data_IF_783596203511
#
_entry.id   IF_783596203511
#
_cell.length_a   1.000
_cell.length_b   1.000
_cell.length_c   1.000
_cell.angle_alpha   90.00
_cell.angle_beta   90.00
_cell.angle_gamma   90.00
#
_symmetry.space_group_name_H-M   'P 1'
#
loop_
_entity.id
_entity.type
_entity.pdbx_description
1 polymer ?
#
# COMPACT_ATOMS: atom_id res chain seq x y z
N UNK A 1 -19.55 -23.51 0.79
CA UNK A 1 -18.29 -23.84 1.28
C UNK A 1 -17.57 -22.56 1.18
N UNK A 2 -16.91 -21.80 1.53
CA UNK A 2 -16.50 -20.48 1.60
C UNK A 2 -14.90 -19.93 2.09
N UNK A 3 -13.96 -20.76 1.83
CA UNK A 3 -13.14 -20.19 2.93
C UNK A 3 -11.65 -21.10 1.74
N UNK A 4 -11.00 -20.82 1.08
CA UNK A 4 -9.98 -21.17 0.18
C UNK A 4 -8.53 -20.29 -0.27
N UNK A 5 -7.98 -20.10 0.82
CA UNK A 5 -6.32 -18.88 0.82
C UNK A 5 -6.49 -18.00 1.57
N UNK A 6 -6.56 -18.23 2.89
CA UNK A 6 -6.41 -16.48 3.87
C UNK A 6 -5.34 -17.42 3.94
N UNK A 7 -4.21 -15.63 3.44
CA UNK A 7 -3.31 -15.65 3.19
C UNK A 7 -2.85 -14.75 4.51
N UNK A 8 -2.10 -15.18 5.80
CA UNK A 8 -1.60 -14.90 7.18
C UNK A 8 -0.87 -13.49 6.93
N UNK A 9 -1.15 -12.23 7.62
CA UNK A 9 -0.58 -11.06 7.17
C UNK A 9 0.03 -10.58 8.67
N UNK A 10 1.07 -9.61 8.67
CA UNK A 10 1.50 -9.03 10.10
C UNK A 10 1.81 -7.74 9.40
N UNK A 11 1.15 -6.70 9.78
CA UNK A 11 1.30 -5.16 9.64
C UNK A 11 1.82 -4.68 11.01
N UNK A 12 2.79 -4.21 10.86
CA UNK A 12 3.37 -3.11 12.10
C UNK A 12 3.47 -1.38 11.31
N UNK A 13 2.77 -0.58 12.35
CA UNK A 13 3.37 0.83 11.95
C UNK A 13 3.58 1.16 12.99
N UNK A 14 4.66 2.30 12.88
CA UNK A 14 5.12 3.48 13.58
C UNK A 14 5.08 5.13 13.64
N UNK A 15 4.50 5.97 14.34
CA UNK A 15 4.66 7.16 14.16
C UNK A 15 5.25 8.09 14.92
N UNK A 16 6.09 9.15 14.74
CA UNK A 16 6.65 9.66 15.40
C UNK A 16 6.91 11.19 15.43
N UNK A 17 6.26 12.26 15.73
CA UNK A 17 6.85 13.51 15.68
C UNK A 17 7.56 14.18 16.28
N UNK A 18 8.48 14.33 15.93
CA UNK A 18 9.66 15.42 15.93
C UNK A 18 9.36 16.44 16.76
N UNK A 19 8.49 17.40 16.32
CA UNK A 19 8.44 18.41 16.88
C UNK A 19 6.67 18.60 15.94
N UNK A 20 6.17 20.38 16.38
CA UNK A 20 4.89 20.63 15.62
C UNK A 20 4.98 20.91 14.17
N UNK A 21 6.26 20.73 13.35
CA UNK A 21 6.87 20.84 11.95
C UNK A 21 6.96 19.32 11.54
N UNK A 22 7.16 18.51 12.14
CA UNK A 22 7.94 16.84 11.40
C UNK A 22 7.36 16.23 12.15
N UNK A 23 6.57 15.09 11.55
CA UNK A 23 6.33 14.03 11.89
C UNK A 23 6.36 12.88 10.78
N UNK A 24 7.37 12.11 11.04
CA UNK A 24 7.96 10.52 10.53
C UNK A 24 6.79 9.71 10.88
N UNK A 25 6.76 8.58 9.82
CA UNK A 25 5.78 7.36 9.71
C UNK A 25 6.50 6.22 8.88
N UNK A 26 6.54 5.15 9.49
CA UNK A 26 6.70 3.94 9.03
C UNK A 26 5.65 3.10 8.88
N UNK A 27 6.31 1.63 7.94
CA UNK A 27 5.02 0.94 8.31
C UNK A 27 6.11 -0.17 7.69
N UNK A 28 5.69 -1.76 7.83
CA UNK A 28 5.91 -2.84 7.37
C UNK A 28 4.86 -3.91 7.40
N UNK A 29 4.85 -4.40 6.32
CA UNK A 29 3.72 -5.58 6.03
C UNK A 29 4.38 -6.58 5.79
N UNK A 30 4.27 -7.75 6.29
CA UNK A 30 4.19 -8.93 5.84
C UNK A 30 3.52 -10.01 5.65
N UNK A 31 3.67 -11.16 4.81
CA UNK A 31 2.29 -12.08 4.84
C UNK A 31 3.19 -13.31 4.09
N UNK A 32 2.49 -14.55 3.51
CA UNK A 32 3.22 -15.37 3.51
C UNK A 32 3.39 -14.94 1.59
N UNK A 33 4.32 -15.11 1.46
CA UNK A 33 5.02 -14.85 0.08
C UNK A 33 4.97 -12.70 -0.59
N UNK A 34 4.70 -12.32 0.26
CA UNK A 34 4.22 -11.03 -0.07
C UNK A 34 5.13 -9.92 1.19
N UNK A 35 5.99 -8.67 0.89
CA UNK A 35 6.59 -7.84 1.61
C UNK A 35 6.29 -6.56 1.01
N UNK A 36 6.14 -5.85 2.56
CA UNK A 36 5.95 -4.18 2.03
C UNK A 36 6.80 -3.42 2.85
N UNK A 37 7.74 -2.41 2.15
CA UNK A 37 7.87 -1.54 3.42
C UNK A 37 7.37 0.01 3.12
N UNK A 38 7.10 0.59 3.95
CA UNK A 38 6.28 2.20 3.62
C UNK A 38 7.28 2.99 4.97
N UNK A 39 7.88 4.06 4.01
CA UNK A 39 8.61 5.42 4.62
C UNK A 39 8.24 6.30 4.55
N UNK A 40 7.82 7.30 5.07
CA UNK A 40 7.39 8.43 4.94
C UNK A 40 7.34 9.45 5.86
N UNK A 41 6.99 11.42 5.65
CA UNK A 41 7.16 11.95 6.46
C UNK A 41 6.21 13.04 6.31
N UNK A 42 5.74 13.90 7.35
CA UNK A 42 4.66 14.86 6.86
C UNK A 42 5.40 16.09 7.44
N UNK A 43 5.36 17.32 6.85
CA UNK A 43 5.64 18.50 7.74
C UNK A 43 3.90 19.25 7.66
N UNK A 44 3.86 19.89 8.69
CA UNK A 44 3.03 20.72 8.94
C UNK A 44 3.41 22.27 9.32
N UNK A 45 3.55 22.92 8.11
CA UNK A 45 3.83 24.65 7.93
C UNK A 45 2.81 25.63 8.11
N UNK A 46 2.98 26.83 8.61
CA UNK A 46 2.39 28.09 8.88
C UNK A 46 0.90 27.77 7.67
N UNK A 47 1.40 27.46 6.01
CA UNK A 47 0.89 27.84 4.96
C UNK A 47 -0.15 26.05 4.45
N UNK A 48 0.25 24.85 4.89
CA UNK A 48 -0.64 23.72 5.30
C UNK A 48 0.52 22.85 5.41
N UNK A 49 0.02 21.88 5.40
CA UNK A 49 0.46 19.96 5.46
C UNK A 49 0.92 19.64 3.98
N UNK A 50 2.15 19.41 4.43
CA UNK A 50 2.46 18.21 2.80
C UNK A 50 3.43 17.30 3.62
N UNK A 51 2.48 16.34 2.80
CA UNK A 51 2.92 14.83 3.34
C UNK A 51 3.83 13.62 1.51
N UNK A 52 5.48 12.97 2.23
CA UNK A 52 5.55 12.41 1.40
C UNK A 52 6.01 10.86 2.14
N UNK A 53 4.99 10.25 1.31
CA UNK A 53 6.01 8.46 1.68
C UNK A 53 6.18 7.77 0.51
N UNK A 54 7.59 6.98 0.74
CA UNK A 54 7.32 5.93 -0.34
C UNK A 54 7.38 4.52 0.32
N UNK A 55 6.87 3.65 -0.36
CA UNK A 55 6.57 2.26 -0.18
C UNK A 55 7.08 1.35 -1.68
N UNK A 56 7.63 0.75 -1.00
CA UNK A 56 8.09 -0.72 -1.76
C UNK A 56 7.22 -1.57 -1.20
N UNK A 57 7.26 -2.75 -2.26
CA UNK A 57 6.79 -4.14 -2.17
C UNK A 57 7.68 -5.45 -3.11
N UNK A 58 7.32 -6.28 -2.15
CA UNK A 58 7.98 -7.23 -3.23
C UNK A 58 6.16 -8.68 -2.92
N UNK A 59 6.56 -8.75 -4.26
CA UNK A 59 5.11 -9.86 -4.36
C UNK A 59 5.60 -11.20 -5.32
N UNK A 60 5.75 -12.47 -4.48
CA UNK A 60 5.91 -13.93 -5.13
C UNK A 60 4.66 -14.54 -5.73
N UNK A 61 3.91 -14.58 -6.26
CA UNK A 61 3.16 -15.14 -6.63
C UNK A 61 3.17 -17.18 -6.62
N UNK A 62 2.23 -17.60 -6.65
CA UNK A 62 2.93 -18.98 -6.86
C UNK A 62 3.11 -19.94 -7.94
N UNK A 63 2.43 -18.74 -9.19
CA UNK A 63 2.77 -19.60 -10.26
C UNK A 63 4.64 -19.13 -10.59
N UNK A 64 5.11 -18.83 -9.65
CA UNK A 64 6.74 -18.29 -9.32
C UNK A 64 6.56 -16.84 -9.84
N UNK A 65 5.64 -16.01 -10.36
CA UNK A 65 5.96 -14.71 -10.83
C UNK A 65 6.59 -13.95 -9.63
N UNK A 66 7.65 -12.91 -9.96
CA UNK A 66 8.18 -12.03 -9.13
C UNK A 66 8.04 -10.09 -8.63
N UNK A 67 6.86 -9.57 -8.35
CA UNK A 67 6.69 -8.02 -8.86
C UNK A 67 7.58 -7.67 -7.64
N UNK A 68 8.37 -7.25 -7.95
CA UNK A 68 9.40 -5.53 -7.09
C UNK A 68 8.97 -4.34 -7.66
N UNK A 69 7.61 -3.78 -6.78
CA UNK A 69 7.54 -2.65 -7.04
C UNK A 69 7.80 -1.12 -5.90
N UNK A 70 7.81 -0.16 -6.28
CA UNK A 70 7.97 1.13 -5.75
C UNK A 70 6.90 2.18 -5.77
N UNK A 71 6.50 2.53 -4.84
CA UNK A 71 4.76 3.36 -4.98
C UNK A 71 5.30 4.90 -4.17
N UNK A 72 5.88 6.02 -5.07
CA UNK A 72 5.59 7.33 -3.77
C UNK A 72 4.59 8.37 -4.35
N UNK A 73 4.16 8.68 -2.83
CA UNK A 73 2.85 9.24 -2.93
C UNK A 73 3.41 10.83 -2.04
N UNK A 74 2.85 11.93 -2.91
CA UNK A 74 3.02 13.29 -1.84
C UNK A 74 1.69 13.54 -2.06
N UNK A 75 1.25 14.08 -0.78
CA UNK A 75 -0.33 14.99 -0.80
C UNK A 75 0.15 16.00 0.09
N UNK A 76 -0.54 17.02 -0.35
CA UNK A 76 -0.59 18.47 0.01
C UNK A 76 -2.39 18.63 0.87
N UNK A 77 -2.06 19.23 1.46
CA UNK A 77 -3.55 19.87 1.98
C UNK A 77 -3.35 21.45 2.78
N UNK A 78 -4.13 22.28 2.64
CA UNK A 78 -4.11 23.48 3.09
C UNK A 78 -5.17 23.58 4.29
N UNK A 79 -5.10 23.37 5.38
CA UNK A 79 -6.05 24.12 6.24
C UNK A 79 -5.90 25.51 6.46
N UNK A 80 -6.98 26.46 5.96
CA UNK A 80 -6.96 27.86 6.72
C UNK A 80 -7.65 28.00 7.92
N UNK A 81 -6.96 28.10 8.85
CA UNK A 81 -7.71 28.32 10.34
C UNK A 81 -8.89 29.88 10.28
N UNK A 82 -8.21 30.70 9.90
CA UNK A 82 -8.60 32.16 9.90
C UNK A 82 -9.64 32.45 9.12
N UNK A 83 -10.12 31.61 8.32
CA UNK A 83 -11.19 32.14 7.02
C UNK A 83 -11.95 30.78 6.89
N UNK A 84 -11.90 29.82 8.11
CA UNK A 84 -12.47 28.42 8.39
C UNK A 84 -12.78 27.67 6.51
N UNK A 85 -11.32 27.95 6.22
CA UNK A 85 -11.70 27.59 4.01
C UNK A 85 -10.70 26.16 4.35
N UNK A 86 -11.33 24.99 3.71
CA UNK A 86 -10.65 23.64 3.61
C UNK A 86 -10.42 23.94 2.32
N UNK A 87 -8.83 24.23 1.89
CA UNK A 87 -8.61 23.97 0.36
C UNK A 87 -8.05 22.32 0.28
N UNK A 88 -9.09 22.10 -0.62
CA UNK A 88 -8.59 20.14 -0.91
C UNK A 88 -7.56 19.65 -1.03
N UNK A 89 -7.45 18.43 -0.50
CA UNK A 89 -6.29 17.60 -0.33
C UNK A 89 -5.91 17.37 -2.10
N UNK A 90 -4.54 17.70 -2.39
CA UNK A 90 -3.99 17.82 -3.78
C UNK A 90 -3.18 16.57 -3.40
N UNK A 91 -3.41 15.44 -4.17
CA UNK A 91 -2.24 14.10 -3.58
C UNK A 91 -2.35 13.53 -5.29
N UNK A 92 -1.09 13.26 -5.20
CA UNK A 92 -0.21 12.45 -6.12
C UNK A 92 0.42 11.46 -5.90
N UNK A 93 -0.15 9.83 -6.59
CA UNK A 93 0.78 8.44 -6.45
C UNK A 93 1.11 8.49 -7.88
N UNK A 94 2.42 8.34 -7.61
CA UNK A 94 3.20 7.37 -8.60
C UNK A 94 3.58 5.90 -8.52
N UNK A 95 3.28 4.69 -8.69
CA UNK A 95 3.78 4.05 -8.41
C UNK A 95 4.03 3.55 -10.03
N UNK A 96 4.96 2.06 -9.76
CA UNK A 96 5.76 1.46 -10.65
C UNK A 96 5.06 -0.08 -11.42
N UNK A 97 4.95 0.07 -12.36
CA UNK A 97 4.39 -1.03 -12.87
C UNK A 97 4.44 -2.43 -12.24
N UNK A 98 5.23 -2.98 -11.62
CA UNK A 98 5.40 -4.01 -10.74
C UNK A 98 4.61 -3.66 -8.98
N UNK A 99 4.58 -2.68 -8.85
CA UNK A 99 4.15 -2.01 -7.58
C UNK A 99 2.69 -3.24 -7.46
N UNK A 100 2.49 -3.82 -6.43
CA UNK A 100 1.71 -4.39 -6.26
C UNK A 100 1.44 -4.74 -4.65
N UNK A 101 -0.24 -4.14 -4.03
CA UNK A 101 -0.81 -3.94 -3.16
C UNK A 101 -0.84 -5.15 -2.47
N UNK A 102 -1.16 -6.02 -1.07
CA UNK A 102 -1.50 -6.91 -0.34
C UNK A 102 -2.50 -7.86 -0.89
N UNK A 103 -3.69 -6.95 -1.72
CA UNK A 103 -4.83 -6.84 -2.25
C UNK A 103 -4.53 -7.98 -3.16
N UNK A 104 -4.18 -7.25 -4.22
CA UNK A 104 -4.08 -7.99 -5.46
C UNK A 104 -2.80 -8.84 -5.43
N UNK A 105 -1.91 -8.86 -4.44
CA UNK A 105 -1.74 -10.64 -4.45
C UNK A 105 -2.38 -11.49 -3.97
N UNK A 106 -3.36 -11.49 -2.95
CA UNK A 106 -4.02 -12.37 -2.63
C UNK A 106 -4.99 -12.83 -4.28
N UNK A 107 -5.78 -11.89 -4.38
CA UNK A 107 -6.47 -11.97 -5.56
C UNK A 107 -5.95 -12.47 -6.74
N UNK A 108 -4.57 -12.51 -7.51
CA UNK A 108 -4.27 -12.99 -8.17
C UNK A 108 -3.90 -14.31 -8.05
N UNK A 109 -3.24 -14.64 -6.69
CA UNK A 109 -2.86 -16.01 -6.45
C UNK A 109 -4.18 -16.49 -6.35
N UNK A 110 -5.57 -16.21 -5.80
CA UNK A 110 -6.84 -17.10 -5.77
C UNK A 110 -7.61 -16.80 -7.37
N UNK A 111 -7.07 -16.24 -8.30
CA UNK A 111 -7.74 -16.10 -9.95
C UNK A 111 -7.03 -17.59 -10.49
N UNK A 112 -5.79 -18.42 -10.06
CA UNK A 112 -4.89 -18.99 -10.73
C UNK A 112 -5.52 -20.72 -10.51
N UNK A 113 -6.40 -20.54 -9.65
CA UNK A 113 -7.44 -21.49 -8.66
C UNK A 113 -8.46 -21.96 -9.34
N UNK A 114 -8.66 -21.00 -10.36
CA UNK A 114 -10.51 -21.12 -10.94
C UNK A 114 -10.09 -21.71 -12.71
N UNK A 115 -9.10 -21.65 -12.93
CA UNK A 115 -8.38 -22.25 -13.87
C UNK A 115 -8.41 -24.02 -14.19
N UNK A 116 -8.04 -24.63 -13.03
CA UNK A 116 -8.04 -26.02 -12.65
C UNK A 116 -9.12 -26.60 -12.49
N UNK A 117 -10.53 -26.26 -12.48
CA UNK A 117 -11.21 -27.08 -12.51
C UNK A 117 -11.94 -27.06 -14.09
N UNK A 118 -11.16 -27.80 -14.78
CA UNK A 118 -11.85 -27.98 -16.17
C UNK A 118 -10.72 -29.12 -16.76
N UNK A 119 -11.51 -30.41 -16.44
CA UNK A 119 -10.51 -31.88 -15.74
C UNK A 119 -11.88 -32.72 -15.89
N UNK A 120 -13.41 -32.49 -16.06
CA UNK A 120 -14.20 -33.30 -15.99
C UNK A 120 -14.35 -34.02 -17.19
N UNK A 121 -13.86 -35.25 -17.35
CA UNK A 121 -14.21 -36.53 -18.20
C UNK A 121 -15.92 -36.81 -18.29
N UNK A 122 -16.04 -36.71 -19.31
CA UNK A 122 -17.65 -37.41 -19.60
C UNK A 122 -17.01 -38.19 -20.93
N UNK A 123 -17.68 -39.35 -20.89
CA UNK A 123 -17.58 -40.20 -22.41
C UNK A 123 -17.23 -39.58 -23.86
#
# INVERSE_FOLDING_TARGET
>A
AGASKQSDFVQAGYQYGFNNLLTLYGGTMVANNYYAFTLGTGWNTRIGAISVDATKSHSKQDNGDVFDGQSYQIAYNKFVSQTSTRFGLAAWRYSSRDYRTFNDHVWANNKDNYRRDENDIYD
#
